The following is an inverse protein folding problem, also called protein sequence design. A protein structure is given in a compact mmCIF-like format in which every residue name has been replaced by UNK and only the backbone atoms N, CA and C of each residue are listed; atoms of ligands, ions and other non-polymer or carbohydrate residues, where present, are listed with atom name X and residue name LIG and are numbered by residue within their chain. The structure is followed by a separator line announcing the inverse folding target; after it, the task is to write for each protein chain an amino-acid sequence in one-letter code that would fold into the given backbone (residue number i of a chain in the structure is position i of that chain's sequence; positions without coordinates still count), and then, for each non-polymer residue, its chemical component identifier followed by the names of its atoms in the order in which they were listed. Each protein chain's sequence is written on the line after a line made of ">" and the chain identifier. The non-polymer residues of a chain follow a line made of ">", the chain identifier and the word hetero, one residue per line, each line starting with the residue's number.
data_IF_604084049772
#
_entry.id   IF_604084049772
#
_cell.length_a   1.000
_cell.length_b   1.000
_cell.length_c   1.000
_cell.angle_alpha   90.00
_cell.angle_beta   90.00
_cell.angle_gamma   90.00
#
_symmetry.space_group_name_H-M   'P 1'
#
loop_
_entity.id
_entity.type
_entity.pdbx_description
1 polymer ?
#
# COMPACT_ATOMS: atom_id res chain seq x y z
N UNK A 1 -11.50 5.61 -24.83
CA UNK A 1 -10.88 5.19 -23.42
C UNK A 1 -9.55 4.18 -23.43
N UNK A 2 -8.71 4.30 -22.72
CA UNK A 2 -7.45 2.96 -23.03
C UNK A 2 -7.91 2.36 -22.42
N UNK A 3 -7.24 0.96 -23.19
CA UNK A 3 -7.23 -0.64 -22.23
C UNK A 3 -6.70 -0.86 -21.05
N UNK A 4 -7.02 -1.18 -20.36
CA UNK A 4 -6.45 -1.04 -18.83
C UNK A 4 -6.01 -3.22 -19.16
N UNK A 5 -5.10 -3.73 -18.78
CA UNK A 5 -4.72 -4.93 -18.30
C UNK A 5 -4.02 -4.87 -16.94
N UNK A 6 -4.92 -6.05 -16.29
CA UNK A 6 -5.05 -6.11 -14.98
C UNK A 6 -3.85 -7.47 -14.89
N UNK A 7 -3.00 -7.59 -14.50
CA UNK A 7 -2.35 -9.01 -14.55
C UNK A 7 -2.00 -9.36 -12.88
N UNK A 8 -2.33 -10.13 -12.27
CA UNK A 8 -2.26 -10.74 -10.98
C UNK A 8 -4.15 -10.80 -10.83
N UNK A 9 -4.70 -11.27 -10.99
CA UNK A 9 -6.20 -11.36 -11.10
C UNK A 9 -6.19 -12.50 -10.56
N UNK A 10 -7.39 -12.71 -9.43
CA UNK A 10 -7.71 -13.71 -8.56
C UNK A 10 -6.59 -13.33 -6.95
N UNK A 11 -5.93 -12.81 -6.76
CA UNK A 11 -5.79 -12.02 -5.69
C UNK A 11 -6.51 -10.95 -5.29
N UNK A 12 -6.85 -10.76 -3.72
CA UNK A 12 -7.87 -9.75 -3.35
C UNK A 12 -7.24 -8.15 -3.58
N UNK A 13 -6.30 -7.92 -4.10
CA UNK A 13 -5.85 -6.51 -4.52
C UNK A 13 -6.32 -6.50 -5.75
N UNK A 14 -6.16 -7.30 -6.65
CA UNK A 14 -7.01 -7.35 -8.30
C UNK A 14 -8.24 -6.96 -8.25
N UNK A 15 -8.62 -7.90 -7.20
CA UNK A 15 -10.53 -7.29 -6.92
C UNK A 15 -10.62 -5.95 -6.41
N UNK A 16 -9.78 -5.12 -5.60
CA UNK A 16 -9.63 -3.86 -4.90
C UNK A 16 -9.57 -2.76 -6.27
N UNK A 17 -8.47 -3.29 -6.87
CA UNK A 17 -8.24 -2.36 -7.98
C UNK A 17 -9.57 -2.08 -9.30
N UNK A 18 -10.11 -3.49 -9.86
CA UNK A 18 -11.13 -3.45 -10.28
C UNK A 18 -12.19 -3.21 -9.71
N UNK A 19 -12.56 -3.09 -9.03
CA UNK A 19 -13.61 -1.89 -8.23
C UNK A 19 -13.40 -0.57 -8.33
N UNK A 20 -11.98 -0.14 -7.81
CA UNK A 20 -11.52 1.33 -7.77
C UNK A 20 -11.91 1.90 -8.96
N UNK A 21 -11.51 0.81 -10.28
CA UNK A 21 -11.83 1.60 -11.68
C UNK A 21 -12.88 1.82 -12.17
N UNK A 22 -13.53 0.61 -11.94
CA UNK A 22 -15.44 0.50 -11.91
C UNK A 22 -15.76 1.99 -11.35
N UNK A 23 -15.02 2.20 -9.92
CA UNK A 23 -16.15 2.73 -9.54
C UNK A 23 -15.69 4.46 -10.00
N UNK A 24 -14.62 5.24 -10.61
CA UNK A 24 -14.02 5.55 -11.51
C UNK A 24 -14.79 6.02 -12.69
N UNK A 25 -14.99 5.21 -13.41
CA UNK A 25 -16.04 5.35 -14.61
C UNK A 25 -15.65 4.72 -15.62
N UNK A 26 -14.17 3.68 -15.62
CA UNK A 26 -13.90 2.83 -16.80
C UNK A 26 -14.81 1.58 -16.91
N UNK A 27 -14.66 1.47 -18.33
CA UNK A 27 -16.00 0.75 -18.73
C UNK A 27 -15.43 -0.58 -18.43
N UNK A 28 -16.36 -1.46 -18.41
CA UNK A 28 -16.21 -3.19 -17.92
C UNK A 28 -15.25 -3.47 -19.05
N UNK A 29 -15.82 -3.34 -20.24
CA UNK A 29 -15.56 -3.79 -21.29
C UNK A 29 -13.88 -3.24 -22.00
N UNK A 30 -13.60 -1.96 -21.54
CA UNK A 30 -11.93 -1.54 -21.76
C UNK A 30 -11.14 -2.16 -20.50
N UNK A 31 -11.29 -2.91 -19.66
CA UNK A 31 -10.50 -3.74 -18.87
C UNK A 31 -10.45 -5.32 -19.56
N UNK A 32 -9.13 -5.90 -18.94
CA UNK A 32 -8.87 -6.96 -18.86
C UNK A 32 -8.27 -7.39 -17.87
N UNK A 33 -8.60 -8.93 -17.53
CA UNK A 33 -8.29 -9.32 -16.17
C UNK A 33 -6.98 -10.47 -16.97
N UNK A 34 -5.40 -10.82 -16.45
CA UNK A 34 -4.94 -11.52 -16.99
C UNK A 34 -3.99 -11.84 -15.62
N UNK A 35 -3.48 -13.68 -15.71
CA UNK A 35 -3.22 -14.66 -14.43
C UNK A 35 -1.93 -15.71 -14.80
N UNK A 36 -1.73 -16.23 -13.85
CA UNK A 36 -0.54 -16.81 -14.50
C UNK A 36 -1.70 -18.31 -14.54
N UNK A 37 -0.70 -19.52 -14.74
CA UNK A 37 -0.81 -20.51 -15.62
C UNK A 37 -2.42 -21.51 -14.55
N UNK A 38 -2.57 -21.16 -13.32
CA UNK A 38 -3.26 -21.83 -12.34
C UNK A 38 -4.93 -21.15 -11.96
N UNK A 39 -4.70 -20.00 -12.62
CA UNK A 39 -5.49 -18.93 -12.75
C UNK A 39 -6.34 -18.76 -14.03
N UNK A 40 -5.45 -19.04 -14.75
CA UNK A 40 -6.62 -18.72 -16.61
C UNK A 40 -7.78 -19.37 -16.63
N UNK A 41 -8.43 -19.02 -17.41
CA UNK A 41 -9.74 -19.43 -17.27
C UNK A 41 -10.99 -19.47 -16.10
N UNK A 42 -10.76 -18.56 -14.83
CA UNK A 42 -11.46 -18.29 -13.62
C UNK A 42 -12.35 -17.13 -14.30
N UNK A 43 -13.53 -17.00 -13.60
CA UNK A 43 -14.34 -15.92 -14.08
C UNK A 43 -14.68 -15.15 -12.36
N UNK A 44 -14.22 -14.13 -12.66
CA UNK A 44 -14.69 -13.13 -11.47
C UNK A 44 -15.58 -12.27 -11.74
N UNK A 45 -16.71 -11.97 -10.72
CA UNK A 45 -17.64 -11.37 -11.00
C UNK A 45 -18.20 -10.16 -9.80
N UNK A 46 -18.20 -9.01 -10.32
CA UNK A 46 -17.91 -7.87 -9.74
C UNK A 46 -18.92 -6.82 -9.92
N UNK A 47 -19.68 -6.37 -9.11
CA UNK A 47 -21.09 -5.36 -9.75
C UNK A 47 -21.70 -5.61 -11.10
N UNK A 48 -21.80 -6.80 -10.87
CA UNK A 48 -23.22 -7.37 -12.14
C UNK A 48 -22.23 -7.76 -13.08
N UNK A 49 -21.30 -7.66 -13.40
CA UNK A 49 -20.19 -7.98 -14.68
C UNK A 49 -19.25 -9.11 -14.61
N UNK A 50 -19.33 -9.80 -15.57
CA UNK A 50 -18.09 -10.83 -15.54
C UNK A 50 -16.83 -10.67 -16.58
N UNK A 51 -15.83 -10.57 -15.52
CA UNK A 51 -14.72 -11.06 -15.86
C UNK A 51 -13.79 -12.46 -16.07
N UNK A 52 -13.10 -12.54 -17.69
CA UNK A 52 -12.56 -13.71 -17.69
C UNK A 52 -11.53 -13.36 -17.46
N UNK A 53 -10.50 -14.29 -16.32
CA UNK A 53 -9.10 -14.07 -16.36
C UNK A 53 -8.08 -14.61 -17.55
N UNK A 54 -7.43 -14.15 -18.66
CA UNK A 54 -7.03 -14.66 -19.78
C UNK A 54 -5.11 -15.43 -19.25
N UNK A 55 -4.69 -16.18 -19.58
CA UNK A 55 -3.20 -16.21 -19.24
C UNK A 55 -2.42 -15.34 -20.05
N UNK A 56 -1.57 -14.98 -19.26
CA UNK A 56 -0.36 -13.87 -18.93
C UNK A 56 1.02 -14.63 -20.70
N UNK A 57 0.79 -13.76 -21.62
CA UNK A 57 2.05 -13.51 -22.47
C UNK A 57 2.49 -12.38 -23.04
N UNK A 58 3.32 -12.32 -23.51
CA UNK A 58 3.83 -10.98 -24.64
C UNK A 58 2.38 -10.51 -25.17
N UNK A 59 2.45 -11.70 -26.12
CA UNK A 59 1.34 -11.13 -27.23
C UNK A 59 0.10 -10.77 -26.72
N UNK A 60 -0.31 -11.26 -25.92
CA UNK A 60 -1.82 -10.81 -25.12
C UNK A 60 -1.64 -9.71 -24.51
N UNK A 61 -0.50 -9.25 -24.04
CA UNK A 61 0.00 -7.72 -23.38
C UNK A 61 -0.16 -6.79 -24.46
N UNK A 62 0.28 -7.02 -25.13
CA UNK A 62 1.37 -6.21 -26.54
C UNK A 62 0.04 -4.72 -27.34
N UNK A 63 -1.07 -5.44 -26.97
CA UNK A 63 -2.26 -4.14 -27.41
C UNK A 63 -2.36 -3.43 -26.32
N UNK A 64 -2.40 -3.42 -24.90
CA UNK A 64 -2.67 -2.65 -24.12
C UNK A 64 -1.67 -1.54 -23.60
N UNK A 65 -2.39 -0.30 -24.15
CA UNK A 65 -1.68 1.13 -23.27
C UNK A 65 -1.21 1.32 -22.13
N UNK A 66 -1.99 0.52 -21.43
CA UNK A 66 -2.05 0.49 -20.10
C UNK A 66 -1.46 -1.19 -18.99
N UNK A 67 -1.23 -1.26 -17.91
CA UNK A 67 -0.69 -2.33 -17.35
C UNK A 67 -0.40 -2.31 -16.10
N UNK A 68 -1.30 -3.16 -15.17
CA UNK A 68 -0.75 -2.87 -13.60
C UNK A 68 -1.02 -4.46 -13.29
N UNK A 69 0.58 -3.69 -13.03
CA UNK A 69 1.36 -5.64 -12.52
C UNK A 69 1.04 -5.75 -10.94
N UNK A 70 0.36 -6.71 -10.23
CA UNK A 70 -0.05 -7.32 -8.96
C UNK A 70 0.78 -8.36 -8.76
N UNK A 71 1.25 -9.35 -9.76
CA UNK A 71 1.41 -10.61 -9.43
C UNK A 71 2.91 -11.11 -8.93
N UNK A 72 3.25 -11.77 -8.55
CA UNK A 72 4.99 -12.47 -8.91
C UNK A 72 5.48 -11.96 -9.61
N UNK A 73 6.90 -11.20 -8.95
CA UNK A 73 8.06 -10.60 -9.19
C UNK A 73 8.30 -11.10 -10.54
N UNK A 74 8.48 -12.87 -10.99
CA UNK A 74 9.10 -12.94 -11.77
C UNK A 74 8.30 -12.85 -13.48
N UNK A 75 7.02 -12.71 -13.05
CA UNK A 75 6.21 -12.52 -13.77
C UNK A 75 6.23 -10.80 -15.00
N UNK A 76 6.43 -9.98 -13.76
CA UNK A 76 6.73 -8.45 -14.19
C UNK A 76 8.27 -8.48 -14.29
N UNK A 77 9.54 -9.05 -13.75
CA UNK A 77 10.87 -9.45 -14.68
C UNK A 77 10.87 -9.52 -15.90
N UNK A 78 9.57 -11.08 -16.22
CA UNK A 78 9.91 -11.51 -17.59
C UNK A 78 8.97 -10.21 -18.61
N UNK A 79 8.02 -9.51 -17.98
CA UNK A 79 7.18 -8.59 -18.94
C UNK A 79 7.75 -7.13 -19.06
N UNK A 80 7.57 -6.76 -17.39
CA UNK A 80 8.16 -5.25 -17.89
C UNK A 80 8.81 -4.59 -18.38
N UNK A 81 9.66 -4.91 -18.90
CA UNK A 81 10.71 -4.08 -19.70
C UNK A 81 10.56 -4.04 -21.17
N UNK A 82 10.08 -5.52 -21.71
CA UNK A 82 9.52 -5.25 -23.01
C UNK A 82 8.10 -4.78 -23.19
N UNK A 83 7.54 -4.39 -22.17
CA UNK A 83 6.37 -3.97 -22.53
C UNK A 83 6.90 -2.20 -22.62
N UNK A 84 7.20 -1.98 -21.98
CA UNK A 84 7.73 -0.38 -21.52
C UNK A 84 8.51 0.29 -22.49
N UNK A 85 9.45 -0.95 -23.31
CA UNK A 85 10.28 -0.36 -24.54
C UNK A 85 9.67 -0.32 -25.61
N UNK A 86 7.94 -0.98 -25.65
CA UNK A 86 7.09 -1.25 -26.90
C UNK A 86 6.32 0.33 -26.68
N UNK A 87 6.46 0.51 -25.44
CA UNK A 87 5.70 2.32 -24.95
C UNK A 87 4.33 2.15 -24.19
N UNK A 88 4.14 0.86 -23.75
CA UNK A 88 3.18 0.90 -22.81
C UNK A 88 3.56 1.64 -21.48
N UNK A 89 2.25 2.03 -20.95
CA UNK A 89 2.64 2.63 -19.58
C UNK A 89 1.96 1.24 -18.48
N UNK A 90 3.40 0.99 -17.75
CA UNK A 90 3.33 -0.10 -16.84
C UNK A 90 3.70 0.59 -15.26
N UNK A 91 2.02 0.21 -14.58
CA UNK A 91 2.37 0.32 -13.03
C UNK A 91 2.51 -0.53 -12.63
N UNK A 92 3.64 -1.20 -12.04
CA UNK A 92 4.12 -2.35 -11.29
C UNK A 92 4.16 -2.12 -9.72
N UNK A 93 3.15 -3.02 -9.10
CA UNK A 93 3.43 -2.93 -7.41
C UNK A 93 4.06 -4.23 -6.96
N UNK A 94 4.59 -4.68 -8.12
CA UNK A 94 5.49 -5.86 -7.46
C UNK A 94 6.86 -5.78 -6.77
N UNK A 95 7.07 -6.39 -5.98
CA UNK A 95 8.97 -6.35 -5.56
C UNK A 95 9.73 -6.13 -7.09
N UNK A 96 9.44 -6.54 -8.45
CA UNK A 96 10.67 -6.52 -9.15
C UNK A 96 11.00 -4.92 -9.62
N UNK A 97 9.75 -3.94 -9.62
CA UNK A 97 10.39 -2.39 -10.32
C UNK A 97 10.97 -2.01 -8.99
N UNK A 98 10.58 -1.70 -7.73
CA UNK A 98 10.77 -1.68 -6.66
C UNK A 98 12.55 -1.86 -6.29
N UNK A 99 13.05 -2.95 -6.62
CA UNK A 99 13.94 -3.33 -6.50
C UNK A 99 15.38 -3.30 -7.28
N UNK A 100 14.57 -3.46 -8.54
CA UNK A 100 15.51 -3.17 -9.49
C UNK A 100 15.97 -1.78 -9.74
N UNK A 101 15.45 -0.90 -9.36
CA UNK A 101 14.89 0.74 -9.45
C UNK A 101 14.35 0.90 -10.80
N UNK A 102 13.93 -0.25 -11.33
CA UNK A 102 13.04 -0.20 -12.85
C UNK A 102 12.13 0.97 -12.42
N UNK A 103 12.11 2.20 -13.56
CA UNK A 103 11.11 3.14 -13.46
C UNK A 103 10.83 4.15 -11.87
N UNK A 104 10.03 4.96 -11.83
CA UNK A 104 10.05 5.67 -10.71
C UNK A 104 9.35 5.00 -9.89
N UNK A 105 9.36 5.44 -8.70
CA UNK A 105 8.96 4.89 -7.13
C UNK A 105 7.96 6.22 -7.17
N UNK A 106 6.98 5.78 -6.99
CA UNK A 106 5.69 7.00 -6.94
C UNK A 106 4.45 6.63 -5.65
N UNK A 107 4.09 7.21 -4.71
CA UNK A 107 2.91 7.63 -4.48
C UNK A 107 2.33 9.10 -4.54
N UNK A 108 0.86 9.48 -4.89
CA UNK A 108 0.73 10.64 -5.81
C UNK A 108 0.77 11.29 -4.73
N UNK A 109 0.42 11.40 -3.13
CA UNK A 109 0.24 12.11 -2.49
C UNK A 109 1.88 13.00 -2.03
N UNK A 110 2.57 12.23 -2.34
CA UNK A 110 4.15 12.57 -1.78
C UNK A 110 5.30 13.22 -3.01
N UNK A 111 5.16 12.76 -4.29
CA UNK A 111 5.91 13.14 -5.40
C UNK A 111 5.24 12.93 -6.37
N UNK A 112 3.78 12.84 -6.67
CA UNK A 112 3.10 12.74 -8.00
C UNK A 112 3.32 14.08 -8.62
N UNK A 113 4.26 14.70 -8.73
CA UNK A 113 4.95 16.05 -9.51
C UNK A 113 5.53 15.24 -10.56
N UNK A 114 5.86 14.00 -10.20
CA UNK A 114 6.44 12.87 -11.36
C UNK A 114 6.07 12.78 -12.44
N UNK A 115 4.46 12.56 -11.99
CA UNK A 115 3.26 12.16 -13.53
C UNK A 115 2.52 13.19 -14.01
N UNK A 116 3.08 14.41 -13.52
CA UNK A 116 2.58 15.60 -14.60
C UNK A 116 3.37 15.49 -15.95
N UNK A 117 4.71 14.96 -15.91
CA UNK A 117 6.15 15.60 -16.92
C UNK A 117 6.72 13.81 -17.02
N UNK A 118 6.29 12.93 -17.50
CA UNK A 118 6.48 11.54 -17.30
C UNK A 118 8.01 11.37 -18.08
N UNK A 119 7.92 12.36 -19.14
CA UNK A 119 8.64 12.04 -20.02
C UNK A 119 8.76 11.28 -20.97
N UNK A 120 9.82 10.22 -20.90
CA UNK A 120 10.02 9.05 -22.03
C UNK A 120 10.08 8.01 -20.83
N UNK A 121 9.96 8.24 -19.65
CA UNK A 121 9.25 7.01 -18.30
C UNK A 121 7.58 6.58 -18.89
N UNK A 122 8.11 4.86 -18.62
CA UNK A 122 6.68 4.22 -18.84
C UNK A 122 6.42 3.26 -17.40
N UNK A 123 7.18 3.14 -16.63
CA UNK A 123 7.32 2.25 -15.23
C UNK A 123 6.99 3.02 -14.33
N UNK A 124 6.23 2.95 -13.80
CA UNK A 124 5.84 3.43 -12.38
C UNK A 124 5.97 2.54 -11.07
N UNK A 125 6.98 2.48 -10.42
CA UNK A 125 6.61 1.63 -9.49
C UNK A 125 5.84 2.05 -8.07
N UNK A 126 4.97 0.98 -7.57
CA UNK A 126 4.11 1.41 -6.19
C UNK A 126 5.37 0.83 -5.00
N UNK A 127 5.39 1.68 -3.93
CA UNK A 127 6.07 1.11 -2.72
C UNK A 127 5.36 -0.11 -2.17
N UNK A 128 5.88 -0.40 -1.29
CA UNK A 128 5.23 -1.12 -0.14
C UNK A 128 4.06 -0.76 0.38
N UNK A 129 2.75 -1.17 1.13
CA UNK A 129 1.75 -0.63 1.83
C UNK A 129 2.42 0.13 2.73
N UNK A 130 3.49 -0.43 3.74
CA UNK A 130 3.51 -0.01 4.80
C UNK A 130 4.56 1.63 4.47
N UNK A 131 5.19 1.59 3.43
CA UNK A 131 6.39 2.67 2.77
C UNK A 131 5.05 3.39 2.26
N UNK A 132 3.73 3.71 1.84
CA UNK A 132 2.95 4.31 1.18
C UNK A 132 2.49 4.76 2.60
N UNK A 133 1.97 4.05 3.43
CA UNK A 133 1.12 4.48 4.65
C UNK A 133 1.68 5.68 5.00
N UNK A 134 3.04 5.33 5.31
CA UNK A 134 3.99 6.38 6.06
C UNK A 134 4.30 7.36 5.16
N UNK A 135 4.78 7.38 4.39
CA UNK A 135 5.40 8.69 3.10
C UNK A 135 4.30 9.60 3.06
N UNK A 136 2.78 9.18 2.81
CA UNK A 136 1.41 10.24 3.03
C UNK A 136 1.66 10.68 4.08
N UNK A 137 1.72 10.05 5.53
CA UNK A 137 1.45 10.88 6.96
C UNK A 137 2.56 11.68 7.00
N UNK A 138 4.03 11.26 6.53
CA UNK A 138 5.16 12.44 6.61
C UNK A 138 5.04 13.42 5.67
N UNK A 139 4.54 13.27 4.46
CA UNK A 139 4.63 14.43 3.79
C UNK A 139 4.62 16.19 4.13
N UNK A 140 2.92 15.77 4.50
CA UNK A 140 2.86 17.51 5.15
C UNK A 140 3.47 17.82 6.50
N UNK A 141 4.70 17.13 7.06
CA UNK A 141 5.21 17.13 8.16
C UNK A 141 6.41 17.48 7.33
N UNK A 142 6.70 17.01 6.62
CA UNK A 142 8.25 17.66 5.90
C UNK A 142 8.18 18.48 5.24
N UNK A 143 6.94 18.74 4.43
CA UNK A 143 6.66 20.11 4.22
C UNK A 143 6.93 21.18 5.26
N UNK A 144 6.01 21.36 6.55
CA UNK A 144 6.34 21.82 7.21
C UNK A 144 7.96 22.25 8.33
N UNK A 145 7.99 20.97 8.09
CA UNK A 145 9.66 21.02 8.83
C UNK A 145 10.31 19.87 8.26
N UNK A 146 11.28 20.28 7.51
CA UNK A 146 12.42 18.81 7.17
C UNK A 146 12.42 17.81 8.21
N UNK A 147 12.08 16.61 8.10
CA UNK A 147 12.10 15.27 8.93
C UNK A 147 13.51 14.76 8.84
N UNK A 148 14.00 14.90 9.88
CA UNK A 148 15.57 14.17 9.87
C UNK A 148 15.95 12.67 10.00
N UNK A 149 14.82 11.96 11.08
CA UNK A 149 14.98 10.62 11.41
C UNK A 149 13.21 10.02 11.46
N UNK A 150 12.88 9.01 11.65
CA UNK A 150 11.87 8.51 11.73
C UNK A 150 11.87 6.85 12.42
N UNK A 151 11.75 6.43 13.49
CA UNK A 151 11.53 5.18 14.05
C UNK A 151 9.92 5.28 13.80
N UNK A 152 9.84 3.56 13.44
CA UNK A 152 8.44 3.50 13.45
C UNK A 152 8.34 1.51 13.80
N UNK A 153 7.56 0.93 13.95
CA UNK A 153 6.81 -0.22 14.39
C UNK A 153 5.93 -0.65 13.53
N UNK A 154 6.34 -1.40 12.65
CA UNK A 154 4.98 -1.77 11.70
C UNK A 154 4.28 -2.77 12.09
N UNK A 155 3.11 -2.81 11.87
CA UNK A 155 2.37 -4.19 12.23
C UNK A 155 1.53 -4.40 10.88
N UNK A 156 2.32 -5.51 10.91
CA UNK A 156 2.01 -6.20 9.33
C UNK A 156 0.53 -7.24 9.30
N UNK A 157 -0.29 -6.62 8.32
CA UNK A 157 -1.27 -8.08 8.87
C UNK A 157 -1.40 -9.40 7.45
N UNK A 158 -2.32 -10.24 7.77
CA UNK A 158 -2.27 -11.80 7.09
C UNK A 158 -2.38 -11.27 5.53
N UNK A 159 -3.17 -10.16 4.94
CA UNK A 159 -3.36 -9.51 4.06
C UNK A 159 -2.41 -9.48 3.15
N UNK A 160 -1.19 -8.67 3.46
CA UNK A 160 0.27 -8.33 2.75
C UNK A 160 1.11 -9.62 2.43
N UNK A 161 0.23 -10.50 2.91
CA UNK A 161 1.22 -11.78 2.24
C UNK A 161 0.11 -12.53 1.41
N UNK A 162 -0.96 -12.32 1.41
CA UNK A 162 -1.65 -12.75 0.22
C UNK A 162 -2.88 -13.85 0.82
N UNK A 163 -3.78 -14.54 0.21
CA UNK A 163 -4.57 -15.36 0.12
C UNK A 163 -4.63 -15.99 1.48
N UNK A 164 -3.58 -17.26 0.47
CA UNK A 164 -3.08 -18.05 1.47
C UNK A 164 -2.67 -17.95 3.14
N UNK A 165 -2.18 -16.61 3.40
CA UNK A 165 -1.57 -16.51 4.67
C UNK A 165 -2.79 -15.95 5.86
N UNK A 166 -4.48 -15.79 5.11
CA UNK A 166 -5.03 -14.80 5.48
C UNK A 166 -6.37 -16.45 5.81
N UNK A 167 -6.10 -17.40 4.76
CA UNK A 167 -6.46 -18.97 5.04
C UNK A 167 -6.15 -19.34 6.62
N UNK A 168 -4.76 -19.58 6.60
CA UNK A 168 -3.70 -19.91 7.61
C UNK A 168 -4.41 -19.52 8.94
N UNK A 169 -4.53 -17.93 8.89
CA UNK A 169 -4.76 -17.44 9.53
C UNK A 169 -6.23 -17.70 10.49
N UNK A 170 -7.15 -17.88 9.49
CA UNK A 170 -8.27 -18.56 9.99
C UNK A 170 -8.43 -19.63 10.43
N UNK A 171 -8.20 -20.52 9.85
CA UNK A 171 -7.88 -21.97 9.97
C UNK A 171 -6.79 -22.08 11.46
N UNK A 172 -5.85 -21.34 11.63
CA UNK A 172 -5.30 -21.60 13.10
C UNK A 172 -6.01 -21.02 13.94
N UNK A 173 -6.76 -19.78 14.20
CA UNK A 173 -7.78 -19.62 14.68
C UNK A 173 -8.91 -20.07 15.51
N UNK A 174 -8.83 -21.10 14.29
CA UNK A 174 -10.28 -22.04 14.35
C UNK A 174 -10.14 -23.18 14.97
N UNK A 175 -8.90 -23.50 14.89
CA UNK A 175 -7.80 -24.70 15.48
C UNK A 175 -7.71 -24.99 17.19
N UNK A 176 -7.34 -23.52 17.32
CA UNK A 176 -7.16 -22.85 19.01
C UNK A 176 -8.38 -22.55 19.23
N UNK A 177 -9.30 -22.05 19.19
CA UNK A 177 -10.51 -21.93 19.69
C UNK A 177 -11.20 -23.01 19.93
N UNK A 178 -11.25 -24.06 19.21
CA UNK A 178 -12.22 -25.59 19.46
C UNK A 178 -11.46 -26.40 20.10
N UNK A 179 -9.77 -25.95 20.55
CA UNK A 179 -8.82 -26.76 21.75
C UNK A 179 -8.07 -27.66 20.45
N UNK A 180 -8.02 -27.96 19.24
CA UNK A 180 -7.30 -28.52 18.72
C UNK A 180 -6.29 -28.12 18.68
N UNK A 181 -4.95 -28.96 18.18
CA UNK A 181 -3.53 -28.71 17.86
C UNK A 181 -3.29 -27.41 16.96
N UNK A 182 -2.56 -27.00 16.41
CA UNK A 182 -2.19 -26.32 15.34
C UNK A 182 -1.16 -27.15 14.39
N UNK A 183 -1.72 -27.58 13.62
CA UNK A 183 -0.54 -28.67 12.30
C UNK A 183 0.65 -27.67 11.87
N UNK A 184 1.70 -27.88 12.76
CA UNK A 184 2.98 -27.74 12.54
C UNK A 184 3.97 -28.19 11.47
N UNK A 185 3.32 -29.07 10.60
CA UNK A 185 4.09 -29.69 9.13
C UNK A 185 3.28 -28.64 8.59
N UNK A 186 1.73 -28.51 8.22
CA UNK A 186 1.11 -27.59 7.46
C UNK A 186 1.13 -25.93 7.89
N UNK A 187 1.42 -25.86 8.92
CA UNK A 187 1.54 -24.14 9.14
C UNK A 187 2.69 -23.99 10.16
N UNK A 188 3.98 -24.06 9.51
CA UNK A 188 5.33 -23.88 10.30
C UNK A 188 5.24 -23.15 10.97
N UNK A 189 4.22 -21.62 10.89
CA UNK A 189 4.29 -20.60 11.66
C UNK A 189 2.90 -20.20 12.75
N UNK A 190 2.61 -20.07 13.90
CA UNK A 190 1.57 -19.73 14.56
C UNK A 190 1.83 -18.74 14.51
N UNK A 191 0.92 -18.11 13.67
CA UNK A 191 0.18 -16.28 13.54
C UNK A 191 -0.80 -16.37 14.36
N UNK A 192 -1.60 -17.16 14.43
CA UNK A 192 -3.46 -17.13 15.43
C UNK A 192 -2.71 -16.78 16.90
N UNK A 193 -3.43 -15.68 17.27
CA UNK A 193 -3.08 -14.98 19.31
C UNK A 193 -1.50 -14.78 19.36
N UNK A 194 -0.81 -14.70 18.38
CA UNK A 194 0.54 -14.22 18.45
C UNK A 194 1.12 -13.11 18.00
N UNK A 195 2.24 -12.15 18.22
CA UNK A 195 2.27 -11.71 18.16
C UNK A 195 4.60 -12.03 17.21
N UNK A 196 4.67 -11.59 16.23
CA UNK A 196 5.90 -12.47 15.70
C UNK A 196 7.41 -11.25 15.23
N UNK A 197 8.34 -11.40 15.78
CA UNK A 197 9.43 -10.32 14.94
C UNK A 197 9.45 -11.07 13.14
N UNK A 198 8.84 -10.02 12.47
CA UNK A 198 9.05 -10.07 10.81
C UNK A 198 10.56 -10.83 10.73
N UNK A 199 10.95 -11.28 10.04
CA UNK A 199 11.76 -12.33 9.56
C UNK A 199 11.82 -12.54 7.98
N UNK A 200 11.80 -11.93 7.09
CA UNK A 200 11.77 -12.66 5.84
C UNK A 200 13.16 -11.78 5.24
N UNK A 201 13.88 -13.23 5.30
CA UNK A 201 15.03 -13.59 4.83
C UNK A 201 15.74 -12.36 5.73
N UNK A 202 16.66 -12.79 6.74
CA UNK A 202 17.96 -12.07 7.48
C UNK A 202 18.87 -11.77 6.61
N UNK A 203 19.30 -10.47 6.45
CA UNK A 203 20.84 -9.84 6.00
C UNK A 203 21.93 -10.58 7.26
N UNK A 204 23.00 -10.51 6.89
CA UNK A 204 24.24 -10.83 7.94
C UNK A 204 24.30 -9.60 8.67
N UNK A 205 23.23 -8.70 8.74
CA UNK A 205 23.42 -7.28 9.79
C UNK A 205 22.47 -7.84 10.83
N UNK A 206 21.28 -8.40 10.17
CA UNK A 206 20.01 -8.74 11.31
C UNK A 206 19.28 -7.78 10.97
N UNK A 207 18.73 -7.05 9.74
CA UNK A 207 17.62 -6.62 9.47
C UNK A 207 16.94 -7.53 8.36
N UNK A 208 15.43 -6.89 8.77
CA UNK A 208 14.72 -8.05 7.64
C UNK A 208 14.60 -7.00 6.46
N UNK A 209 14.33 -7.75 4.91
CA UNK A 209 13.83 -7.44 4.11
C UNK A 209 13.06 -6.39 3.77
N UNK A 210 11.71 -6.58 4.71
CA UNK A 210 10.66 -5.66 4.68
C UNK A 210 11.24 -4.08 5.49
N UNK A 211 12.26 -4.46 6.18
CA UNK A 211 12.37 -3.15 7.23
C UNK A 211 13.45 -2.23 5.91
N UNK A 212 14.40 -2.72 5.70
CA UNK A 212 15.32 -2.36 4.70
C UNK A 212 14.22 -1.60 3.81
N UNK A 213 13.39 -2.05 3.16
CA UNK A 213 12.64 -1.98 1.72
C UNK A 213 11.84 -0.45 2.38
N UNK A 214 11.09 -0.36 3.19
CA UNK A 214 10.58 0.67 4.04
C UNK A 214 11.87 2.29 3.71
N UNK A 215 12.81 1.58 4.46
CA UNK A 215 14.23 2.93 4.89
C UNK A 215 14.06 3.08 3.63
N UNK A 216 14.42 2.29 2.36
CA UNK A 216 14.87 3.03 0.97
C UNK A 216 14.02 3.51 0.67
N UNK A 217 12.68 2.91 0.25
CA UNK A 217 11.17 3.61 -0.33
C UNK A 217 11.13 4.93 0.21
N UNK A 218 10.98 4.98 1.40
CA UNK A 218 10.59 6.54 2.12
C UNK A 218 12.06 7.21 1.69
N UNK A 219 12.96 7.07 1.92
CA UNK A 219 14.19 7.80 1.42
C UNK A 219 13.78 8.08 -0.14
N UNK A 220 13.74 7.10 -1.02
CA UNK A 220 13.45 7.36 -2.23
C UNK A 220 12.26 8.60 -2.57
N UNK A 221 11.79 8.65 -1.68
CA UNK A 221 10.15 9.49 -2.39
C UNK A 221 10.50 10.79 -1.64
N UNK A 222 10.92 10.54 -0.61
CA UNK A 222 11.27 12.45 0.05
C UNK A 222 12.72 12.98 -0.84
N UNK A 223 13.42 11.98 -1.22
CA UNK A 223 14.66 12.66 -2.26
C UNK A 223 16.00 13.51 -1.14
N UNK A 224 17.10 13.84 -2.19
CA UNK A 224 17.77 14.35 -0.82
C UNK A 224 17.70 15.72 -0.49
N UNK A 225 18.35 15.91 0.33
CA UNK A 225 18.77 14.89 1.41
C UNK A 225 18.10 13.64 1.88
N UNK A 226 18.41 12.29 2.13
CA UNK A 226 17.48 11.61 2.83
C UNK A 226 16.99 11.60 3.85
N UNK A 227 15.70 10.93 4.18
CA UNK A 227 15.34 10.81 5.54
C UNK A 227 15.65 9.19 6.34
N UNK A 228 16.11 9.44 7.72
CA UNK A 228 16.77 8.35 8.01
C UNK A 228 15.77 7.27 8.98
N UNK A 229 14.95 6.15 8.10
CA UNK A 229 14.20 5.86 8.90
C UNK A 229 14.64 4.38 8.99
N UNK A 230 14.07 4.21 10.53
CA UNK A 230 14.44 2.93 11.42
C UNK A 230 13.33 2.01 11.78
N UNK A 231 12.85 1.47 11.14
CA UNK A 231 11.77 0.30 11.33
C UNK A 231 12.17 -1.11 11.92
N UNK A 232 11.05 -1.46 12.11
CA UNK A 232 10.49 -2.82 13.80
C UNK A 232 9.66 -3.60 12.84
N UNK A 233 9.65 -4.86 11.88
CA UNK A 233 8.46 -5.04 11.08
C UNK A 233 7.82 -6.33 12.44
N UNK A 234 6.82 -6.49 12.22
CA UNK A 234 6.02 -7.53 13.69
C UNK A 234 4.81 -7.94 12.72
N UNK A 235 4.61 -9.02 12.28
CA UNK A 235 3.81 -9.61 11.87
C UNK A 235 2.37 -10.06 13.55
N UNK A 236 1.25 -9.27 13.15
CA UNK A 236 0.04 -9.22 13.83
C UNK A 236 -0.99 -10.39 13.44
N UNK A 237 -1.86 -10.68 14.46
CA UNK A 237 -2.99 -11.90 14.04
C UNK A 237 -4.38 -11.09 13.58
N UNK A 238 -4.07 -9.73 12.48
CA UNK A 238 -4.86 -9.47 11.93
C UNK A 238 -5.18 -9.70 10.41
N UNK A 239 -6.14 -9.56 10.23
CA UNK A 239 -6.89 -10.62 8.61
C UNK A 239 -6.29 -8.90 7.98
N UNK A 240 -6.87 -7.81 7.82
CA UNK A 240 -6.81 -7.23 6.93
C UNK A 240 -6.83 -5.87 7.74
N UNK A 241 -6.13 -4.53 6.96
CA UNK A 241 -5.78 -3.53 7.66
C UNK A 241 -4.28 -3.68 8.29
N UNK A 242 -3.07 -2.44 7.87
CA UNK A 242 -1.83 -2.14 8.25
C UNK A 242 -1.82 -1.05 9.47
N UNK A 243 -0.84 -0.91 10.64
CA UNK A 243 -0.88 0.11 11.54
C UNK A 243 0.83 0.13 11.62
N UNK A 244 1.19 1.28 12.56
CA UNK A 244 2.06 1.74 12.49
C UNK A 244 2.16 2.77 13.80
N UNK A 245 3.11 2.25 15.01
CA UNK A 245 3.68 3.21 15.93
C UNK A 245 4.67 3.99 15.29
N UNK A 246 4.88 5.19 15.15
CA UNK A 246 5.78 6.08 14.77
C UNK A 246 5.96 7.21 15.30
N UNK A 247 7.71 7.45 15.18
CA UNK A 247 8.29 8.67 15.81
C UNK A 247 8.84 9.72 14.77
N UNK A 248 8.83 10.96 15.00
CA UNK A 248 9.67 11.58 13.90
C UNK A 248 10.36 12.75 14.31
N UNK A 249 11.87 12.86 14.17
CA UNK A 249 12.47 14.18 14.46
C UNK A 249 12.55 15.11 13.79
N UNK A 250 11.84 16.12 13.53
CA UNK A 250 11.71 17.11 12.58
C UNK A 250 12.95 18.36 13.09
N UNK A 251 13.23 19.44 11.93
CA UNK A 251 14.72 19.96 12.07
C UNK A 251 14.01 21.54 12.69
N UNK A 252 14.11 21.06 14.00
CA UNK A 252 13.51 21.86 14.93
C UNK A 252 12.28 22.03 15.88
N UNK A 253 11.95 22.61 16.86
CA UNK A 253 10.55 22.71 17.45
C UNK A 253 9.27 23.10 16.52
N UNK A 254 8.20 22.17 16.25
CA UNK A 254 7.07 22.60 16.27
C UNK A 254 6.17 22.56 17.02
N UNK A 255 5.25 23.71 16.70
CA UNK A 255 3.76 23.16 17.92
C UNK A 255 2.81 22.48 17.64
N UNK A 256 2.12 21.68 18.46
CA UNK A 256 1.36 20.53 18.24
C UNK A 256 0.33 21.07 16.91
N UNK A 257 -0.29 22.46 17.39
CA UNK A 257 -0.99 23.10 16.50
C UNK A 257 -0.87 23.04 15.23
N UNK A 258 0.39 23.79 15.06
CA UNK A 258 0.79 23.73 13.45
C UNK A 258 0.84 22.21 12.98
N UNK A 259 0.83 21.37 13.88
CA UNK A 259 1.63 20.16 13.06
C UNK A 259 -0.14 19.31 12.68
N UNK A 260 -1.10 19.61 13.69
CA UNK A 260 -2.44 19.54 13.50
C UNK A 260 -2.75 19.95 12.24
N UNK A 261 -2.91 21.37 12.26
CA UNK A 261 -3.19 22.15 11.07
C UNK A 261 -2.68 21.68 9.72
N UNK A 262 -1.30 21.10 9.68
CA UNK A 262 -0.42 20.27 8.22
C UNK A 262 -1.47 19.11 8.26
N UNK A 263 -1.63 18.23 9.18
CA UNK A 263 -2.15 17.09 9.20
C UNK A 263 -3.79 17.54 8.13
N UNK A 264 -4.24 18.11 8.95
CA UNK A 264 -6.04 18.34 8.60
C UNK A 264 -5.99 18.68 6.58
N UNK A 265 -5.06 19.08 6.40
CA UNK A 265 -5.34 19.98 5.42
C UNK A 265 -4.73 18.62 4.38
N UNK A 266 -4.30 17.94 4.26
CA UNK A 266 -3.41 17.09 3.51
C UNK A 266 -4.40 15.94 3.23
N UNK A 267 -4.04 15.25 1.69
CA UNK A 267 -5.45 14.80 1.32
C UNK A 267 -5.29 13.12 1.82
N UNK A 268 -6.41 12.62 1.84
CA UNK A 268 -6.01 10.98 2.12
C UNK A 268 -5.95 10.90 4.06
N UNK A 269 -5.82 12.08 4.46
CA UNK A 269 -5.52 11.97 5.89
C UNK A 269 -6.74 12.41 6.81
N UNK A 270 -6.89 11.54 7.97
CA UNK A 270 -7.67 11.64 8.76
C UNK A 270 -7.33 11.47 9.91
N UNK A 271 -7.39 13.11 11.19
CA UNK A 271 -6.22 12.84 12.30
C UNK A 271 -7.39 12.55 13.25
N UNK A 272 -7.77 11.61 13.95
CA UNK A 272 -8.93 11.14 14.97
C UNK A 272 -9.09 12.42 16.29
N UNK A 273 -10.02 12.28 16.48
CA UNK A 273 -10.22 13.22 17.60
C UNK A 273 -11.46 15.19 17.33
N UNK A 274 -10.37 15.05 15.29
CA UNK A 274 -11.63 15.91 15.06
C UNK A 274 -12.88 15.77 14.01
N UNK A 275 -13.71 16.70 14.95
CA UNK A 275 -15.26 15.71 14.49
C UNK A 275 -15.69 15.42 13.12
N UNK A 276 -15.83 14.48 12.43
CA UNK A 276 -16.29 14.19 11.41
C UNK A 276 -17.31 14.46 10.72
N UNK A 277 -18.21 15.45 11.41
CA UNK A 277 -19.11 16.58 10.91
C UNK A 277 -19.08 17.31 9.68
N UNK A 278 -17.93 16.97 8.90
CA UNK A 278 -17.23 17.45 7.47
C UNK A 278 -17.14 16.59 6.35
N UNK A 279 -16.66 15.51 6.93
CA UNK A 279 -16.50 14.18 5.55
C UNK A 279 -17.94 13.79 5.12
N UNK A 280 -18.37 13.92 4.20
CA UNK A 280 -19.72 13.92 3.52
C UNK A 280 -19.38 12.33 2.73
N UNK A 281 -20.28 11.69 3.00
CA UNK A 281 -20.94 10.62 2.71
C UNK A 281 -20.74 8.56 3.04
N UNK A 282 -20.05 8.65 4.73
CA UNK A 282 -20.22 7.90 5.13
C UNK A 282 -20.93 7.35 6.48
N UNK A 283 -22.40 6.59 6.55
CA UNK A 283 -23.30 6.19 7.12
C UNK A 283 -22.48 5.79 8.58
N UNK A 284 -21.20 5.16 8.16
CA UNK A 284 -20.29 4.85 9.82
C UNK A 284 -19.86 6.11 10.75
N UNK A 285 -19.87 7.32 10.02
CA UNK A 285 -19.30 8.47 10.76
C UNK A 285 -19.32 8.73 11.83
N UNK A 286 -19.74 7.92 12.53
CA UNK A 286 -20.16 8.76 13.95
C UNK A 286 -19.43 7.57 15.07
N UNK A 287 -18.66 6.78 14.83
CA UNK A 287 -17.83 5.55 15.62
C UNK A 287 -16.24 5.81 15.49
N UNK A 288 -16.07 6.38 14.56
CA UNK A 288 -14.73 7.14 14.63
C UNK A 288 -13.94 8.29 15.13
N UNK A 289 -14.93 8.73 16.13
CA UNK A 289 -14.78 10.69 16.33
C UNK A 289 -13.83 10.17 17.41
N UNK A 290 -14.11 9.50 18.20
CA UNK A 290 -13.44 9.50 19.48
C UNK A 290 -12.92 8.24 19.89
N UNK A 291 -12.40 7.63 18.80
CA UNK A 291 -11.81 6.47 19.18
C UNK A 291 -10.45 6.13 18.61
N UNK A 292 -9.33 5.81 18.68
CA UNK A 292 -8.12 5.43 17.97
C UNK A 292 -8.20 4.61 17.13
N UNK A 293 -8.46 4.58 15.54
CA UNK A 293 -8.28 3.67 15.32
C UNK A 293 -7.60 2.33 14.96
N UNK A 294 -7.88 1.06 15.31
CA UNK A 294 -6.89 -0.18 14.84
C UNK A 294 -7.25 -0.56 13.50
N UNK A 295 -6.66 -1.57 13.10
CA UNK A 295 -6.46 -2.16 11.27
C UNK A 295 -7.83 -2.20 10.99
N UNK A 296 -8.48 -2.84 11.73
CA UNK A 296 -10.09 -3.80 11.94
C UNK A 296 -10.90 -2.46 11.40
N UNK A 297 -10.48 -1.08 12.09
CA UNK A 297 -11.69 -0.34 12.26
C UNK A 297 -11.67 0.29 10.50
N UNK A 298 -10.40 0.39 10.01
CA UNK A 298 -9.96 1.09 8.79
C UNK A 298 -10.39 0.76 7.20
N UNK A 299 -10.56 -0.78 7.67
CA UNK A 299 -10.76 -1.56 6.24
C UNK A 299 -11.94 -1.24 5.83
N UNK A 300 -11.54 -1.27 4.51
CA UNK A 300 -13.10 -0.50 2.83
C UNK A 300 -12.03 1.25 3.08
N UNK A 301 -11.46 1.91 4.49
CA UNK A 301 -11.58 2.79 4.27
C UNK A 301 -10.36 3.54 2.77
N UNK A 302 -10.88 4.57 2.67
CA UNK A 302 -9.66 4.95 1.48
C UNK A 302 -8.54 6.59 2.11
N UNK A 303 -8.46 6.52 3.53
CA UNK A 303 -7.92 6.96 3.72
C UNK A 303 -6.66 6.47 4.54
N UNK A 304 -5.44 7.76 5.07
CA UNK A 304 -4.57 6.97 6.15
C UNK A 304 -5.20 7.67 7.70
N UNK A 305 -5.92 7.06 8.69
CA UNK A 305 -6.43 7.32 10.06
C UNK A 305 -5.01 7.58 11.02
N UNK A 306 -5.07 9.01 11.44
CA UNK A 306 -3.74 9.53 12.62
C UNK A 306 -4.31 9.32 13.99
N UNK A 307 -3.97 8.71 14.89
CA UNK A 307 -4.72 8.64 16.08
C UNK A 307 -2.96 9.05 17.04
N UNK A 308 -3.33 9.46 18.52
CA UNK A 308 -2.36 9.58 19.84
C UNK A 308 -0.96 10.50 19.60
N UNK A 309 -1.80 11.66 18.23
CA UNK A 309 -0.19 13.28 18.45
C UNK A 309 0.13 13.44 19.49
N UNK A 310 1.20 13.36 19.91
CA UNK A 310 1.85 13.80 21.02
C UNK A 310 3.01 13.97 20.48
N UNK A 311 3.58 15.15 21.34
CA UNK A 311 4.81 15.59 21.32
C UNK A 311 6.13 14.89 22.61
N UNK A 312 7.57 14.35 22.23
CA UNK A 312 7.97 14.53 23.60
C UNK A 312 8.16 15.43 24.27
N UNK A 313 8.08 15.22 25.79
CA UNK A 313 8.35 16.66 26.63
C UNK A 313 9.59 17.08 27.08
N UNK A 314 11.06 15.86 26.65
CA UNK A 314 12.01 16.15 26.54
C UNK A 314 12.61 16.75 25.41
N UNK A 315 12.28 16.25 24.09
CA UNK A 315 12.76 16.51 22.73
C UNK A 315 10.94 17.58 21.83
N UNK A 316 10.98 18.99 22.14
CA UNK A 316 10.03 19.44 21.83
C UNK A 316 9.91 19.03 19.88
N UNK A 317 11.48 18.73 19.42
CA UNK A 317 11.26 18.54 17.83
C UNK A 317 10.92 17.01 17.45
N UNK A 318 10.98 16.24 18.77
CA UNK A 318 10.13 14.76 18.36
C UNK A 318 8.81 14.37 18.38
N UNK A 319 8.18 14.24 17.36
CA UNK A 319 6.39 13.94 17.24
C UNK A 319 6.62 12.59 17.23
N UNK A 320 5.74 11.92 18.30
CA UNK A 320 5.22 10.65 18.13
C UNK A 320 3.37 10.34 17.38
N UNK A 321 2.76 9.34 16.79
CA UNK A 321 1.51 9.18 16.60
C UNK A 321 1.37 8.01 15.95
N UNK A 322 0.11 7.14 15.78
CA UNK A 322 -0.07 6.30 15.60
C UNK A 322 -0.90 6.14 14.57
N UNK A 323 -0.53 5.66 12.91
CA UNK A 323 -1.59 5.68 11.88
C UNK A 323 -1.79 4.31 12.00
N UNK A 324 -3.68 4.27 11.04
CA UNK A 324 -3.92 2.68 10.27
C UNK A 324 -4.26 3.40 9.23
N UNK A 325 -4.10 1.73 8.39
CA UNK A 325 -5.09 2.12 6.63
C UNK A 325 -5.01 0.74 6.51
N UNK A 326 -6.25 0.62 5.20
CA UNK A 326 -6.82 -0.32 4.85
C UNK A 326 -5.40 -0.87 3.84
N UNK A 327 -4.59 -1.50 3.84
CA UNK A 327 -3.25 -1.77 3.17
C UNK A 327 -3.73 -2.08 1.66
N UNK A 328 -4.47 -3.00 1.19
CA UNK A 328 -5.05 -3.16 0.06
C UNK A 328 -5.38 -1.96 -0.59
N UNK A 329 -6.37 -1.51 0.11
CA UNK A 329 -6.87 -0.63 -0.41
C UNK A 329 -5.96 1.17 -1.11
N UNK A 330 -6.15 1.72 0.27
CA UNK A 330 -5.42 2.96 0.35
C UNK A 330 -3.91 2.38 0.23
N UNK A 331 -3.42 1.00 0.52
CA UNK A 331 -1.88 1.04 0.67
C UNK A 331 -1.56 0.51 -0.64
N UNK A 332 -1.96 0.36 -2.17
CA UNK A 332 -1.88 0.11 -3.06
C UNK A 332 -2.88 0.48 -4.23
N UNK A 333 -3.89 -0.30 -4.18
CA UNK A 333 -5.10 -0.40 -5.48
C UNK A 333 -5.60 1.12 -5.77
N UNK A 334 -5.65 2.51 -4.95
CA UNK A 334 -6.11 3.88 -5.38
C UNK A 334 -4.60 4.68 -5.59
N UNK A 335 -3.45 3.97 -5.23
CA UNK A 335 -2.30 4.80 -5.74
C UNK A 335 -2.23 4.25 -7.18
N UNK A 336 -2.32 2.71 -7.65
CA UNK A 336 -2.18 2.18 -8.55
C UNK A 336 -3.22 3.02 -10.00
N UNK A 337 -4.51 2.80 -9.89
CA UNK A 337 -5.38 3.72 -10.47
C UNK A 337 -4.81 4.94 -10.47
N UNK A 338 -4.67 5.82 -9.65
CA UNK A 338 -4.48 6.86 -9.43
C UNK A 338 -3.46 7.16 -10.18
N UNK A 339 -2.07 6.46 -10.21
CA UNK A 339 -0.73 6.59 -11.16
C UNK A 339 -1.13 6.85 -12.58
N UNK A 340 -2.13 5.71 -12.69
CA UNK A 340 -2.83 5.63 -14.02
C UNK A 340 -3.22 6.52 -14.74
N UNK A 341 -4.18 7.08 -14.10
CA UNK A 341 -4.65 7.93 -14.49
C UNK A 341 -4.50 9.13 -14.77
N UNK A 342 -3.41 9.88 -14.00
CA UNK A 342 -2.60 10.96 -13.76
C UNK A 342 -1.79 10.65 -15.23
N UNK A 343 -1.23 9.77 -15.69
CA UNK A 343 -0.60 9.63 -17.05
C UNK A 343 -1.18 9.50 -17.70
N UNK A 344 -2.33 8.84 -18.12
CA UNK A 344 -3.11 8.82 -19.41
C UNK A 344 -3.84 10.71 -19.55
N UNK A 345 -4.39 11.01 -18.59
CA UNK A 345 -5.37 12.11 -18.66
C UNK A 345 -4.13 13.42 -19.35
N UNK A 346 -2.73 13.51 -19.03
CA UNK A 346 -1.53 14.61 -19.21
C UNK A 346 -1.25 13.77 -20.60
N UNK A 347 -1.25 12.68 -21.00
CA UNK A 347 -1.18 12.64 -22.45
C UNK A 347 -2.37 12.67 -23.39
N UNK A 348 -3.21 13.64 -23.19
CA UNK A 348 -3.82 14.11 -24.20
C UNK A 348 -3.97 15.72 -24.13
#
# INVERSE_FOLDING_TARGET
>A
MSTVAIVGAGEELAEEVLSELLARGHEPDTIRLFGGEGRAGEVMMLEGSSFRVDPVSAEALADFESILFFEDGLLARDHVPALADAGALVVDATAYSRRTRTGNLVVPEVNGAVLSAPGEQRVFALPMPASTGLATALAPLHALARINRVVTTIFDPASNRGAAAIEDLSRQSVAMVSGEGIDREKYPETLAFNVRPYSSGESDDGWAFDERMVAEEVATLFGEPPVEVLATAVRVPVFLGAAQSVWVDLDGAVTLEDIRTALRGAPSLLLAGDSLGDVVGDETGDLLADNEPGPVDVAGSSAIHLARLRQDPGRPESIGFWLAFDDLRKGVALNAVTTLERCTLESL
#
